data_IF_843855689666
#
_entry.id   IF_843855689666
#
_cell.length_a   1.000
_cell.length_b   1.000
_cell.length_c   1.000
_cell.angle_alpha   90.00
_cell.angle_beta   90.00
_cell.angle_gamma   90.00
#
_symmetry.space_group_name_H-M   'P 1'
#
loop_
_entity.id
_entity.type
_entity.pdbx_description
1 polymer ?
#
# COMPACT_ATOMS: atom_id res chain seq x y z
N UNK A 1 28.00 -44.36 11.00
CA UNK A 1 28.77 -43.96 12.32
C UNK A 1 28.70 -42.37 11.96
N UNK A 2 28.14 -42.15 12.53
CA UNK A 2 28.40 -40.80 13.87
C UNK A 2 28.80 -39.70 13.77
N UNK A 3 29.50 -38.88 13.25
CA UNK A 3 29.92 -37.72 14.07
C UNK A 3 29.07 -36.83 13.98
N UNK A 4 29.26 -35.95 15.46
CA UNK A 4 28.34 -34.69 15.99
C UNK A 4 29.40 -33.49 15.88
N UNK A 5 28.52 -32.71 16.85
CA UNK A 5 29.19 -31.04 17.29
C UNK A 5 28.26 -29.93 16.53
N UNK A 6 27.31 -29.39 17.06
CA UNK A 6 27.26 -28.52 18.17
C UNK A 6 28.02 -27.17 17.89
N UNK A 7 27.26 -26.03 17.63
CA UNK A 7 27.96 -24.69 18.07
C UNK A 7 26.90 -23.69 18.26
N UNK A 8 25.93 -23.55 19.51
CA UNK A 8 25.00 -22.27 18.91
C UNK A 8 25.92 -20.85 19.35
N UNK A 9 25.94 -19.98 18.65
CA UNK A 9 26.33 -18.28 18.66
C UNK A 9 25.28 -17.80 18.78
N UNK A 10 25.05 -17.41 19.41
CA UNK A 10 24.35 -15.79 19.79
C UNK A 10 24.89 -14.65 20.12
N UNK A 11 24.42 -13.52 19.69
CA UNK A 11 24.67 -12.35 19.90
C UNK A 11 23.66 -11.27 19.65
N UNK A 12 22.62 -10.85 20.43
CA UNK A 12 22.07 -9.37 20.30
C UNK A 12 22.87 -8.09 20.25
N UNK A 13 22.12 -7.37 19.17
CA UNK A 13 23.04 -6.17 18.71
C UNK A 13 21.58 -5.45 19.32
N UNK A 14 21.74 -4.85 20.47
CA UNK A 14 21.14 -3.37 20.41
C UNK A 14 21.88 -2.28 21.04
N UNK A 15 21.43 -1.62 19.57
CA UNK A 15 22.47 -0.13 19.50
C UNK A 15 21.26 0.96 19.42
N UNK A 16 21.39 1.44 20.91
CA UNK A 16 20.60 2.89 21.32
C UNK A 16 21.58 3.90 20.97
N UNK A 17 21.29 4.83 20.43
CA UNK A 17 21.85 6.35 20.14
C UNK A 17 21.15 7.17 20.76
N UNK A 18 21.39 7.81 21.82
CA UNK A 18 20.98 8.74 22.61
C UNK A 18 21.65 10.39 21.74
N UNK A 19 20.78 11.42 21.19
CA UNK A 19 21.12 12.26 20.43
C UNK A 19 20.38 13.53 21.37
N UNK A 20 21.50 14.55 21.43
CA UNK A 20 21.10 15.49 22.48
C UNK A 20 20.12 16.65 22.49
N UNK A 21 19.99 17.09 23.46
CA UNK A 21 18.59 18.78 23.50
C UNK A 21 18.78 19.94 23.13
N UNK A 22 18.61 20.61 22.52
CA UNK A 22 19.40 22.08 22.21
C UNK A 22 18.08 22.88 22.31
N UNK A 23 18.08 23.72 23.57
CA UNK A 23 17.53 24.70 23.77
C UNK A 23 17.57 25.75 23.00
N UNK A 24 16.35 26.66 22.28
CA UNK A 24 17.03 27.94 21.57
C UNK A 24 15.69 28.80 21.34
N UNK A 25 15.54 29.70 22.35
CA UNK A 25 14.43 30.60 22.62
C UNK A 25 14.03 31.99 21.04
N UNK A 26 13.25 31.94 21.16
CA UNK A 26 12.22 33.26 21.39
C UNK A 26 12.58 33.57 19.80
N UNK A 27 11.68 34.01 18.61
CA UNK A 27 11.79 35.17 18.02
C UNK A 27 10.69 35.31 17.11
N UNK A 28 10.17 36.35 17.59
CA UNK A 28 8.89 37.24 16.06
C UNK A 28 7.38 36.78 15.92
N UNK A 29 6.34 37.78 16.03
CA UNK A 29 5.45 37.41 15.84
C UNK A 29 5.15 37.70 14.33
N UNK A 30 4.66 36.94 13.14
CA UNK A 30 4.09 37.65 11.73
C UNK A 30 2.85 35.85 12.16
N UNK A 31 1.96 37.10 12.35
CA UNK A 31 0.46 36.27 12.22
C UNK A 31 0.15 36.77 10.89
N UNK A 32 0.19 35.43 9.90
CA UNK A 32 0.00 34.99 8.33
C UNK A 32 -0.97 33.85 8.76
N UNK A 33 -2.18 34.58 8.37
CA UNK A 33 -3.22 33.74 8.82
C UNK A 33 -2.88 32.67 7.10
N UNK A 34 -2.47 31.85 7.42
CA UNK A 34 -2.04 30.51 6.37
C UNK A 34 -3.14 29.59 6.83
N UNK A 35 -4.55 29.22 7.33
CA UNK A 35 -5.37 28.28 7.17
C UNK A 35 -4.72 27.25 6.78
N UNK A 36 -4.53 26.59 7.51
CA UNK A 36 -4.09 25.02 7.21
C UNK A 36 -5.05 24.29 5.91
N UNK A 37 -4.57 23.81 5.13
CA UNK A 37 -5.18 22.53 4.58
C UNK A 37 -5.68 21.99 5.48
N UNK A 38 -6.90 21.50 5.08
CA UNK A 38 -7.76 21.16 6.21
C UNK A 38 -6.75 19.11 6.14
N UNK A 39 -6.20 18.70 7.28
CA UNK A 39 -5.84 17.36 6.80
C UNK A 39 -6.91 16.56 6.81
N UNK A 40 -7.50 16.25 5.58
CA UNK A 40 -8.27 14.93 4.87
C UNK A 40 -8.01 13.89 5.72
N UNK A 41 -8.83 13.59 7.21
CA UNK A 41 -9.34 12.58 7.16
C UNK A 41 -9.23 11.52 6.26
N UNK A 42 -9.03 10.02 6.11
CA UNK A 42 -8.55 9.35 5.47
C UNK A 42 -10.08 9.45 4.75
N UNK A 43 -10.63 10.04 3.83
CA UNK A 43 -11.95 9.79 3.39
C UNK A 43 -12.24 8.33 2.98
N UNK A 44 -13.16 7.35 4.16
CA UNK A 44 -13.67 6.30 4.14
C UNK A 44 -14.62 6.68 3.25
N UNK A 45 -14.20 6.68 2.11
CA UNK A 45 -14.99 6.50 0.66
C UNK A 45 -15.75 5.53 0.72
N UNK A 46 -16.87 5.20 0.98
CA UNK A 46 -17.78 4.41 1.18
C UNK A 46 -17.93 3.74 -0.23
N UNK A 47 -16.92 3.19 -0.97
CA UNK A 47 -16.66 3.09 -1.97
C UNK A 47 -17.51 1.69 -2.19
N UNK A 48 -18.34 1.70 -3.44
CA UNK A 48 -19.34 0.54 -3.28
C UNK A 48 -18.50 -0.86 -3.75
N UNK A 49 -17.05 -0.90 -3.82
CA UNK A 49 -15.80 -1.23 -4.72
C UNK A 49 -15.37 -2.00 -3.93
N UNK A 50 -15.68 -1.87 -2.46
CA UNK A 50 -15.00 -2.55 -1.27
C UNK A 50 -13.69 -1.66 -0.68
N UNK A 51 -13.19 -2.25 0.46
CA UNK A 51 -11.73 -1.70 0.52
C UNK A 51 -10.57 -1.88 0.41
N UNK A 52 -10.00 -0.48 -0.19
CA UNK A 52 -8.75 -1.01 -0.96
C UNK A 52 -7.34 -0.83 0.16
N UNK A 53 -6.77 -1.69 -0.31
CA UNK A 53 -5.18 -1.51 1.09
C UNK A 53 -4.48 -1.16 0.25
N UNK A 54 -4.20 0.22 1.24
CA UNK A 54 -2.91 0.83 0.77
C UNK A 54 -1.23 0.19 0.63
N UNK A 55 -1.47 -1.01 0.98
CA UNK A 55 0.08 -1.68 1.20
C UNK A 55 0.15 -2.07 -0.46
N UNK A 56 -1.04 -2.20 -0.90
CA UNK A 56 -1.08 -2.78 -2.11
C UNK A 56 -0.73 -2.37 -3.59
N UNK A 57 -0.24 -0.79 -3.36
CA UNK A 57 -0.18 0.38 -4.05
C UNK A 57 -1.30 0.65 -4.20
N UNK A 58 -0.87 2.04 -5.32
CA UNK A 58 -2.11 2.79 -5.96
C UNK A 58 -3.10 2.22 -6.56
N UNK A 59 -3.94 2.73 -6.11
CA UNK A 59 -5.83 2.57 -5.68
C UNK A 59 -6.10 2.86 -6.81
N UNK A 60 -6.75 1.53 -7.75
CA UNK A 60 -7.20 1.50 -9.10
C UNK A 60 -8.53 2.50 -9.09
N UNK A 61 -8.75 3.00 -10.56
CA UNK A 61 -9.83 3.89 -10.71
C UNK A 61 -11.27 2.94 -10.85
N UNK A 62 -12.39 3.64 -10.53
CA UNK A 62 -13.47 2.66 -10.90
C UNK A 62 -13.51 1.73 -11.60
N UNK A 63 -14.38 0.38 -11.45
CA UNK A 63 -14.91 -0.44 -12.13
C UNK A 63 -15.11 -0.35 -13.16
N UNK A 64 -14.82 -1.30 -14.58
CA UNK A 64 -15.49 -0.90 -16.10
C UNK A 64 -16.89 -1.24 -15.58
N UNK A 65 -17.30 -0.71 -16.65
CA UNK A 65 -18.94 -0.66 -16.99
C UNK A 65 -19.34 -2.14 -17.02
N UNK A 66 -19.03 -3.02 -17.32
CA UNK A 66 -19.35 -4.08 -17.53
C UNK A 66 -18.79 -5.31 -15.94
N UNK A 67 -18.27 -4.77 -14.97
CA UNK A 67 -18.20 -5.43 -13.96
C UNK A 67 -19.79 -5.24 -12.67
N UNK A 68 -20.16 -6.20 -12.84
CA UNK A 68 -21.59 -6.44 -11.85
C UNK A 68 -21.65 -6.43 -10.53
N UNK A 69 -19.97 -6.58 -10.19
CA UNK A 69 -20.01 -7.06 -7.99
C UNK A 69 -19.79 -6.02 -7.57
N UNK A 70 -20.21 -4.92 -7.59
CA UNK A 70 -20.14 -3.86 -6.74
C UNK A 70 -18.72 -3.79 -5.89
N UNK A 71 -19.15 -4.90 -4.75
CA UNK A 71 -18.51 -4.92 -4.19
C UNK A 71 -16.96 -5.80 -3.44
N UNK A 72 -16.46 -6.30 -4.80
CA UNK A 72 -15.53 -6.88 -5.17
C UNK A 72 -14.21 -6.68 -5.95
N UNK A 73 -14.84 -5.48 -6.04
CA UNK A 73 -13.85 -4.90 -7.31
C UNK A 73 -12.14 -4.65 -7.27
N UNK A 74 -11.93 -4.10 -5.52
CA UNK A 74 -10.63 -4.22 -5.13
C UNK A 74 -10.09 -5.38 -4.84
N UNK A 75 -11.15 -6.49 -4.25
CA UNK A 75 -10.36 -7.81 -4.11
C UNK A 75 -9.89 -8.82 -5.47
N UNK A 76 -10.82 -8.30 -6.56
CA UNK A 76 -10.71 -9.14 -7.66
C UNK A 76 -9.27 -8.35 -8.23
N UNK A 77 -9.02 -6.69 -8.35
CA UNK A 77 -7.75 -6.10 -8.93
C UNK A 77 -6.55 -7.03 -8.08
N UNK A 78 -6.22 -7.27 -6.96
CA UNK A 78 -5.23 -7.31 -6.03
C UNK A 78 -5.12 -8.57 -6.54
N UNK A 79 -6.30 -9.80 -6.47
CA UNK A 79 -5.92 -11.24 -7.08
C UNK A 79 -5.31 -11.42 -8.09
N UNK A 80 -6.00 -10.21 -9.33
CA UNK A 80 -5.52 -10.77 -10.60
C UNK A 80 -4.05 -10.07 -10.87
N UNK A 81 -3.40 -9.13 -10.37
CA UNK A 81 -2.22 -8.13 -9.85
C UNK A 81 -1.07 -9.21 -9.47
N UNK A 82 -1.57 -10.20 -8.70
CA UNK A 82 -0.86 -11.04 -8.22
C UNK A 82 -0.76 -12.52 -9.37
N UNK A 83 -1.85 -12.78 -9.94
CA UNK A 83 -1.50 -13.77 -10.40
C UNK A 83 -0.82 -13.45 -11.55
N UNK A 84 -1.46 -11.83 -12.56
CA UNK A 84 -0.93 -11.50 -13.68
C UNK A 84 -0.04 -10.75 -13.39
N UNK A 85 1.02 -10.63 -13.89
CA UNK A 85 2.23 -9.46 -14.28
C UNK A 85 2.04 -8.86 -14.83
N UNK A 86 1.09 -8.77 -16.13
CA UNK A 86 1.14 -8.02 -17.35
C UNK A 86 -0.57 -7.23 -16.91
N UNK A 87 -1.52 -7.45 -15.75
CA UNK A 87 -2.50 -7.08 -15.43
C UNK A 87 -2.85 -5.54 -15.60
N UNK A 88 -3.64 -4.89 -15.93
CA UNK A 88 -4.29 -3.50 -16.54
C UNK A 88 -5.59 -3.56 -15.22
N UNK A 89 -6.04 -3.31 -14.34
CA UNK A 89 -6.85 -2.83 -13.77
C UNK A 89 -8.18 -1.57 -14.44
N UNK A 90 -7.92 -0.90 -15.23
CA UNK A 90 -8.79 0.41 -16.07
C UNK A 90 -9.51 -1.01 -17.01
N UNK A 91 -9.13 -1.44 -17.77
CA UNK A 91 -9.55 -2.41 -18.48
C UNK A 91 -10.35 -4.29 -18.34
N UNK A 92 -9.62 -4.07 -16.66
CA UNK A 92 -9.88 -5.60 -16.39
C UNK A 92 -9.07 -7.21 -17.43
N UNK A 93 -8.33 -6.49 -17.81
CA UNK A 93 -6.65 -7.04 -18.75
C UNK A 93 -6.18 -7.36 -18.95
N UNK A 94 -5.17 -8.99 -19.08
CA UNK A 94 -3.98 -9.51 -18.54
C UNK A 94 -3.53 -10.16 -20.27
N UNK A 95 -1.88 -9.89 -20.27
CA UNK A 95 -1.41 -10.28 -21.05
C UNK A 95 -1.18 -12.27 -21.46
N UNK A 96 -1.77 -12.79 -22.51
CA UNK A 96 -1.24 -14.09 -22.30
C UNK A 96 -0.84 -14.30 -23.70
N UNK A 97 1.23 -13.87 -23.38
CA UNK A 97 1.68 -14.50 -25.20
C UNK A 97 1.31 -13.12 -25.74
N UNK A 98 1.16 -13.61 -26.70
CA UNK A 98 0.46 -12.00 -27.11
C UNK A 98 -0.94 -11.81 -27.47
N UNK A 99 -1.63 -12.04 -26.59
CA UNK A 99 -3.08 -11.97 -26.76
C UNK A 99 -3.60 -11.17 -25.39
N UNK A 100 -4.24 -10.01 -25.10
CA UNK A 100 -4.88 -9.13 -24.51
C UNK A 100 -5.85 -10.07 -24.11
N UNK A 101 -6.20 -10.39 -22.90
CA UNK A 101 -7.58 -11.42 -22.62
C UNK A 101 -8.14 -10.93 -20.93
N UNK A 102 -9.21 -11.25 -21.16
CA UNK A 102 -10.08 -10.49 -19.46
C UNK A 102 -9.85 -11.13 -18.39
N UNK A 103 -9.71 -10.79 -16.93
CA UNK A 103 -9.75 -11.59 -16.16
C UNK A 103 -11.00 -11.76 -15.94
N UNK A 104 -11.05 -13.32 -15.08
CA UNK A 104 -12.61 -14.04 -15.07
C UNK A 104 -12.40 -14.24 -13.51
N UNK A 105 -11.64 -13.61 -12.63
CA UNK A 105 -11.19 -14.44 -11.39
C UNK A 105 -12.20 -13.93 -10.74
#
# INVERSE_FOLDING_TARGET
>A
MRNTLLAAFGLAFTVALAVPACAQMSGSMHHDDHKSPPKKAPMVHKDNYGSWNSSWGARPGAAPSFWGKKNDWYRHVRACQVKYRSYNARTDTYRLGKKTVRCKL
#
